data_IF_104575456887
#
_entry.id   IF_104575456887
#
_cell.length_a   1.000
_cell.length_b   1.000
_cell.length_c   1.000
_cell.angle_alpha   90.00
_cell.angle_beta   90.00
_cell.angle_gamma   90.00
#
_symmetry.space_group_name_H-M   'P 1'
#
loop_
_entity.id
_entity.type
_entity.pdbx_description
1 polymer ?
#
# COMPACT_ATOMS: atom_id res chain seq x y z
N UNK A 1 -34.69 40.79 -3.88
CA UNK A 1 -34.54 40.02 -2.51
C UNK A 1 -33.89 38.58 -3.34
N UNK A 2 -33.43 38.04 -1.73
CA UNK A 2 -32.04 36.76 -2.05
C UNK A 2 -32.64 36.01 -2.67
N UNK A 3 -31.82 35.12 -3.69
CA UNK A 3 -31.70 33.41 -3.49
C UNK A 3 -31.36 32.85 -2.47
N UNK A 4 -32.19 31.54 -2.47
CA UNK A 4 -31.81 30.18 -1.24
C UNK A 4 -32.34 29.41 -2.60
N UNK A 5 -32.08 28.19 -3.20
CA UNK A 5 -32.06 27.34 -3.24
C UNK A 5 -31.62 26.05 -2.26
N UNK A 6 -32.33 25.91 -1.46
CA UNK A 6 -32.43 24.65 -0.53
C UNK A 6 -31.90 23.47 -1.21
N UNK A 7 -30.61 23.40 -1.14
CA UNK A 7 -29.37 22.04 -1.67
C UNK A 7 -29.62 20.83 -0.17
N UNK A 8 -30.07 19.75 -1.03
CA UNK A 8 -30.85 18.61 0.06
C UNK A 8 -29.54 18.18 0.41
N UNK A 9 -28.97 17.76 1.89
CA UNK A 9 -28.31 16.63 2.63
C UNK A 9 -29.00 16.00 3.43
N UNK A 10 -29.64 14.69 2.43
CA UNK A 10 -29.79 13.18 2.97
C UNK A 10 -28.82 13.33 4.58
N UNK A 11 -29.36 13.38 5.12
CA UNK A 11 -28.26 12.72 6.24
C UNK A 11 -28.75 11.11 6.58
N UNK A 12 -27.90 10.09 5.90
CA UNK A 12 -28.16 8.87 6.35
C UNK A 12 -27.63 8.62 7.14
N UNK A 13 -28.73 8.55 8.19
CA UNK A 13 -28.48 7.70 9.68
C UNK A 13 -28.78 6.48 9.05
N UNK A 14 -27.55 5.96 9.18
CA UNK A 14 -26.83 4.33 9.39
C UNK A 14 -26.68 4.11 10.97
N UNK A 15 -27.81 3.81 11.45
CA UNK A 15 -27.03 2.85 12.95
C UNK A 15 -26.42 1.71 12.65
N UNK A 16 -24.69 1.99 12.89
CA UNK A 16 -23.56 1.42 13.07
C UNK A 16 -23.64 1.30 14.40
N UNK A 17 -24.80 -0.25 14.44
CA UNK A 17 -24.12 -0.64 15.94
C UNK A 17 -22.91 -1.48 16.28
N UNK A 18 -22.62 -0.17 17.26
CA UNK A 18 -21.84 -1.03 18.29
C UNK A 18 -20.43 -1.83 17.53
N UNK A 19 -19.31 -1.19 17.73
CA UNK A 19 -17.79 -1.45 18.22
C UNK A 19 -16.79 -0.33 18.24
N UNK A 20 -17.29 0.97 18.89
CA UNK A 20 -16.03 2.13 18.92
C UNK A 20 -16.83 2.48 20.21
N UNK A 21 -16.14 1.69 21.85
CA UNK A 21 -16.38 2.16 22.69
C UNK A 21 -15.20 1.30 23.66
N UNK A 22 -13.58 2.45 22.94
CA UNK A 22 -12.50 2.46 23.43
C UNK A 22 -11.99 3.73 22.95
N UNK A 23 -11.32 4.58 24.08
CA UNK A 23 -11.02 5.85 24.04
C UNK A 23 -9.74 5.66 22.51
N UNK A 24 -9.42 4.96 21.80
CA UNK A 24 -8.30 4.73 21.30
C UNK A 24 -8.45 4.80 19.75
N UNK A 25 -9.47 5.59 19.39
CA UNK A 25 -10.00 6.32 17.88
C UNK A 25 -8.52 7.35 17.95
N UNK A 26 -8.36 8.19 18.68
CA UNK A 26 -7.58 9.11 18.30
C UNK A 26 -6.18 9.21 18.03
N UNK A 27 -5.78 7.86 18.24
CA UNK A 27 -4.44 7.59 17.65
C UNK A 27 -3.94 7.50 16.60
N UNK A 28 -5.35 6.52 15.57
CA UNK A 28 -5.12 6.33 14.23
C UNK A 28 -4.89 7.27 13.32
N UNK A 29 -5.47 9.25 13.82
CA UNK A 29 -5.54 9.54 12.30
C UNK A 29 -4.51 10.95 12.29
N UNK A 30 -3.42 10.50 13.22
CA UNK A 30 -2.54 11.25 12.74
C UNK A 30 -1.52 10.35 12.39
N UNK A 31 -1.30 9.34 11.69
CA UNK A 31 -0.44 8.22 11.00
C UNK A 31 -0.62 8.50 9.52
N UNK A 32 0.39 9.01 8.92
CA UNK A 32 0.70 8.83 7.17
C UNK A 32 1.58 7.89 6.87
N UNK A 33 0.59 6.65 6.16
CA UNK A 33 0.49 5.56 5.82
C UNK A 33 2.12 6.06 4.70
N UNK A 34 2.99 5.04 4.58
CA UNK A 34 4.05 5.14 3.57
C UNK A 34 5.03 4.16 4.10
N UNK A 35 5.72 3.63 2.88
CA UNK A 35 7.82 3.08 3.47
C UNK A 35 8.38 4.13 4.10
N UNK A 36 8.78 3.74 5.44
CA UNK A 36 10.14 4.99 5.73
C UNK A 36 11.42 4.50 4.84
N UNK A 37 11.53 4.13 4.07
CA UNK A 37 13.34 3.22 3.60
C UNK A 37 13.52 3.98 2.30
N UNK A 38 14.39 4.81 2.66
CA UNK A 38 15.26 5.69 1.67
C UNK A 38 15.60 5.06 0.36
N UNK A 39 16.22 4.03 0.85
CA UNK A 39 16.34 2.92 -0.04
C UNK A 39 15.11 1.80 -1.07
N UNK A 40 14.06 2.19 -0.70
CA UNK A 40 12.39 1.70 -1.37
C UNK A 40 12.20 2.83 -2.81
N UNK A 41 11.41 2.49 -3.49
CA UNK A 41 11.05 3.04 -4.58
C UNK A 41 10.04 3.58 -4.60
N UNK A 42 9.19 3.26 -3.14
CA UNK A 42 7.99 4.13 -2.89
C UNK A 42 8.11 4.77 -1.62
N UNK A 43 9.67 5.06 -1.12
CA UNK A 43 9.87 5.74 -0.27
C UNK A 43 8.75 6.95 -0.14
N UNK A 44 8.06 7.41 1.28
CA UNK A 44 7.70 8.68 1.29
C UNK A 44 8.15 9.41 2.80
N UNK A 45 9.40 10.34 2.16
CA UNK A 45 9.61 11.35 3.51
C UNK A 45 8.71 11.67 4.43
N UNK A 46 7.29 11.96 4.34
CA UNK A 46 6.75 12.21 5.50
C UNK A 46 5.65 11.33 5.99
N UNK A 47 5.92 10.03 5.65
CA UNK A 47 5.68 9.05 6.35
C UNK A 47 5.63 8.68 7.69
N UNK A 48 5.15 8.60 8.93
CA UNK A 48 4.97 8.42 9.84
C UNK A 48 4.22 7.33 10.65
N UNK A 49 4.15 5.90 9.32
CA UNK A 49 4.00 4.77 9.63
C UNK A 49 3.82 4.09 8.35
N UNK A 50 4.34 2.85 9.04
CA UNK A 50 4.87 1.41 7.84
C UNK A 50 3.33 0.57 7.94
N UNK A 51 2.94 0.34 7.01
CA UNK A 51 2.46 -1.29 7.07
C UNK A 51 3.23 -2.16 6.07
N UNK A 52 3.29 -3.16 7.27
CA UNK A 52 4.06 -4.59 6.96
C UNK A 52 4.21 -5.22 5.35
N UNK A 53 5.73 -4.98 4.69
CA UNK A 53 5.12 -5.30 3.10
C UNK A 53 5.17 -4.02 2.25
N UNK A 54 4.82 -2.91 3.11
CA UNK A 54 4.34 -2.36 1.54
C UNK A 54 5.50 -1.04 0.94
N UNK A 55 6.53 -1.59 1.24
CA UNK A 55 8.10 -1.23 0.71
C UNK A 55 7.96 -1.91 -0.51
N UNK A 56 8.75 -1.19 -1.68
CA UNK A 56 8.59 -1.86 -3.16
C UNK A 56 10.36 -1.75 -3.45
N UNK A 57 10.90 -2.55 -3.53
CA UNK A 57 12.16 -2.41 -3.76
C UNK A 57 12.89 -2.70 -5.12
N UNK A 58 13.38 -2.18 -6.14
CA UNK A 58 13.76 -2.82 -6.98
C UNK A 58 15.35 -3.38 -7.43
N UNK A 59 15.46 -4.54 -7.56
CA UNK A 59 16.55 -4.88 -7.40
C UNK A 59 16.45 -5.98 -9.00
N UNK A 60 17.84 -6.35 -9.86
CA UNK A 60 18.48 -6.86 -10.46
C UNK A 60 17.50 -8.16 -10.18
N UNK A 61 16.81 -9.55 -11.35
CA UNK A 61 17.10 -10.49 -11.10
C UNK A 61 17.25 -11.35 -10.65
N UNK A 62 19.45 -11.16 -11.25
CA UNK A 62 20.26 -12.07 -10.68
C UNK A 62 20.40 -11.97 -8.97
N UNK A 63 20.55 -10.29 -8.44
CA UNK A 63 20.30 -10.52 -7.14
C UNK A 63 19.27 -10.60 -6.46
N UNK A 64 18.21 -10.71 -6.58
CA UNK A 64 16.64 -11.51 -6.29
C UNK A 64 17.17 -12.60 -6.13
N UNK A 65 17.32 -13.62 -7.67
CA UNK A 65 17.77 -14.91 -7.19
C UNK A 65 19.02 -15.26 -6.77
N UNK A 66 20.06 -14.32 -6.30
CA UNK A 66 20.86 -14.51 -5.54
C UNK A 66 20.64 -14.84 -3.48
N UNK A 67 19.75 -14.03 -3.66
CA UNK A 67 18.87 -13.75 -2.23
C UNK A 67 18.37 -14.68 -1.77
N UNK A 68 17.41 -15.08 -2.69
CA UNK A 68 16.48 -16.51 -2.25
C UNK A 68 17.74 -17.27 -2.96
N UNK A 69 18.41 -18.22 -2.02
CA UNK A 69 18.86 -19.46 -2.19
C UNK A 69 18.41 -20.55 -2.83
N UNK A 70 18.55 -20.98 -4.16
CA UNK A 70 18.09 -22.01 -4.71
C UNK A 70 17.24 -22.46 -4.47
N UNK A 71 15.75 -23.03 -5.18
CA UNK A 71 14.65 -23.47 -4.91
C UNK A 71 13.71 -23.67 -5.54
N UNK A 72 13.15 -22.56 -6.45
CA UNK A 72 11.73 -22.17 -7.00
C UNK A 72 12.23 -21.40 -8.31
N UNK A 73 11.47 -22.05 -9.15
CA UNK A 73 10.87 -20.88 -10.22
C UNK A 73 10.05 -19.48 -9.98
N UNK A 74 10.44 -18.43 -10.43
CA UNK A 74 9.71 -17.65 -9.86
C UNK A 74 8.31 -17.58 -10.24
N UNK A 75 7.42 -18.27 -11.04
CA UNK A 75 6.14 -18.54 -11.37
C UNK A 75 5.72 -19.56 -9.98
N UNK A 76 6.48 -20.61 -9.75
CA UNK A 76 6.06 -20.77 -8.64
C UNK A 76 5.70 -19.99 -7.24
N UNK A 77 6.85 -19.11 -7.20
CA UNK A 77 7.04 -18.19 -5.73
C UNK A 77 6.23 -17.05 -5.90
N UNK A 78 5.61 -16.68 -6.61
CA UNK A 78 4.30 -15.66 -6.98
C UNK A 78 3.08 -16.90 -6.70
N UNK A 79 2.96 -18.17 -6.95
CA UNK A 79 1.64 -18.40 -6.18
C UNK A 79 1.73 -18.76 -4.63
N UNK A 80 2.88 -18.57 -3.99
CA UNK A 80 3.33 -18.90 -2.57
C UNK A 80 3.11 -17.27 -2.13
N UNK A 81 3.77 -16.38 -2.41
CA UNK A 81 3.48 -14.96 -2.18
C UNK A 81 2.91 -14.43 -3.22
N UNK A 82 1.65 -13.86 -3.07
CA UNK A 82 1.36 -13.35 -3.84
C UNK A 82 1.61 -11.75 -4.07
N UNK A 83 2.20 -10.93 -3.92
CA UNK A 83 2.72 -9.57 -3.55
C UNK A 83 4.25 -9.60 -3.75
N UNK A 84 4.56 -10.52 -4.16
CA UNK A 84 6.11 -10.61 -5.04
C UNK A 84 5.39 -10.33 -6.67
N UNK A 85 5.79 -9.50 -7.31
CA UNK A 85 6.21 -9.25 -8.98
C UNK A 85 7.50 -8.68 -9.27
N UNK A 86 7.41 -9.59 -10.57
CA UNK A 86 8.56 -8.53 -11.24
C UNK A 86 7.94 -8.09 -12.95
N UNK A 87 8.68 -7.54 -13.37
CA UNK A 87 8.51 -6.81 -15.00
C UNK A 87 10.21 -7.14 -15.97
N UNK A 88 9.94 -7.76 -16.91
CA UNK A 88 11.03 -8.07 -18.01
C UNK A 88 10.95 -7.13 -18.81
N UNK A 89 12.01 -5.99 -19.27
CA UNK A 89 12.00 -5.06 -20.20
C UNK A 89 13.14 -5.36 -21.44
N UNK A 90 12.01 -6.04 -22.41
CA UNK A 90 12.02 -6.76 -23.29
C UNK A 90 12.94 -5.97 -24.52
N UNK A 91 13.96 -5.29 -24.89
CA UNK A 91 14.50 -4.49 -26.27
C UNK A 91 14.24 -5.16 -27.18
N UNK A 92 13.71 -5.09 -28.12
CA UNK A 92 14.02 -5.80 -29.95
C UNK A 92 14.58 -4.38 -30.27
N UNK A 93 15.89 -5.33 -30.57
CA UNK A 93 16.52 -4.52 -32.05
C UNK A 93 15.91 -4.59 -33.12
N UNK A 94 15.39 -3.75 -34.08
CA UNK A 94 15.23 -3.55 -35.19
C UNK A 94 16.20 -4.24 -35.86
#
# INVERSE_FOLDING_TARGET
MTRAYALLAMLIATPLAGCTSSPEIEEIVDDILGCMDENAENYAENATAELLGDCIYLVSMEAFMTAMTEQMEIDEMLDIIPQAGYSMSITMSE
#
